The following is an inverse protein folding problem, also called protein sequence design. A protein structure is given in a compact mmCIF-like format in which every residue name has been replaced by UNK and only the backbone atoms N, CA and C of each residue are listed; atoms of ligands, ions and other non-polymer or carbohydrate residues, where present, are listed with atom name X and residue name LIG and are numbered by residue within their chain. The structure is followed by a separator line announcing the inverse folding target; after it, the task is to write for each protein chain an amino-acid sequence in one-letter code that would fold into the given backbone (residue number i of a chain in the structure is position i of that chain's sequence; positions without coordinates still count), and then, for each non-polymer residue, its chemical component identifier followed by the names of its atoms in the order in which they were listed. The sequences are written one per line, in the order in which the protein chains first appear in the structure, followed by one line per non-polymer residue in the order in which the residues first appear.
data_IF_961677910887
#
_entry.id   IF_961677910887
#
_cell.length_a   1.000
_cell.length_b   1.000
_cell.length_c   1.000
_cell.angle_alpha   90.00
_cell.angle_beta   90.00
_cell.angle_gamma   90.00
#
_symmetry.space_group_name_H-M   'P 1'
#
loop_
_entity.id
_entity.type
_entity.pdbx_description
1 polymer ?
#
# COMPACT_ATOMS: atom_id res chain seq x y z
N UNK A 1 26.98 11.97 -17.73
CA UNK A 1 26.94 11.00 -17.23
C UNK A 1 25.10 11.57 -16.73
N UNK A 2 24.87 12.45 -16.38
CA UNK A 2 23.90 13.09 -15.90
C UNK A 2 22.67 13.21 -16.86
N UNK A 3 23.01 12.88 -18.55
CA UNK A 3 21.94 12.46 -19.81
C UNK A 3 21.79 11.11 -19.56
N UNK A 4 22.94 10.28 -19.21
CA UNK A 4 22.26 8.88 -19.40
C UNK A 4 21.50 8.74 -17.99
N UNK A 5 21.26 9.08 -16.86
CA UNK A 5 20.58 8.93 -16.01
C UNK A 5 19.21 9.53 -16.13
N UNK A 6 18.68 10.38 -16.55
CA UNK A 6 17.60 10.76 -17.11
C UNK A 6 16.93 10.14 -18.35
N UNK A 7 17.63 9.71 -19.18
CA UNK A 7 16.98 8.72 -20.08
C UNK A 7 16.78 7.23 -19.69
N UNK A 8 17.47 7.03 -18.85
CA UNK A 8 17.18 5.51 -17.95
C UNK A 8 15.78 5.81 -16.82
N UNK A 9 15.82 7.33 -16.40
CA UNK A 9 14.96 7.13 -15.53
C UNK A 9 13.65 7.85 -16.40
N UNK A 10 13.29 8.41 -17.64
CA UNK A 10 12.43 8.25 -18.38
C UNK A 10 12.15 6.81 -19.45
N UNK A 11 13.13 6.09 -19.38
CA UNK A 11 12.75 4.81 -20.30
C UNK A 11 11.65 4.29 -19.06
N UNK A 12 12.22 3.90 -17.92
CA UNK A 12 11.93 3.29 -16.62
C UNK A 12 10.19 3.81 -16.19
N UNK A 13 10.39 4.76 -16.24
CA UNK A 13 8.86 5.55 -16.20
C UNK A 13 8.32 5.00 -17.25
N UNK A 14 8.44 5.17 -18.78
CA UNK A 14 7.65 5.15 -19.84
C UNK A 14 6.90 3.10 -20.09
N UNK A 15 8.31 2.80 -19.29
CA UNK A 15 7.86 0.82 -19.36
C UNK A 15 7.43 0.75 -18.18
N UNK A 16 6.98 0.99 -17.23
CA UNK A 16 6.04 1.14 -16.26
C UNK A 16 4.57 1.57 -16.56
N UNK A 17 4.13 2.93 -17.06
CA UNK A 17 2.94 3.48 -17.54
C UNK A 17 2.91 2.04 -18.88
N UNK A 18 3.62 1.63 -19.66
CA UNK A 18 2.61 0.80 -20.68
C UNK A 18 2.52 -0.30 -20.24
N UNK A 19 3.35 -1.38 -18.95
CA UNK A 19 2.76 -2.26 -18.19
C UNK A 19 1.32 -1.99 -17.74
N UNK A 20 1.07 -0.94 -16.72
CA UNK A 20 0.03 -0.43 -16.41
C UNK A 20 -1.18 -0.09 -17.46
N UNK A 21 -1.21 0.04 -18.58
CA UNK A 21 -1.83 0.56 -19.50
C UNK A 21 -2.20 -1.17 -19.95
N UNK A 22 -2.03 -2.19 -20.10
CA UNK A 22 -2.16 -3.50 -20.92
C UNK A 22 -2.85 -4.01 -19.92
N UNK A 23 -2.51 -3.79 -17.93
CA UNK A 23 -3.24 -4.52 -17.26
C UNK A 23 -4.76 -3.93 -16.65
N UNK A 24 -4.65 -2.50 -17.01
CA UNK A 24 -6.17 -1.86 -17.12
C UNK A 24 -7.12 -2.35 -18.28
N UNK A 25 -6.40 -2.52 -19.45
CA UNK A 25 -6.83 -2.94 -20.52
C UNK A 25 -7.61 -4.33 -20.49
N UNK A 26 -6.95 -5.08 -20.12
CA UNK A 26 -6.67 -6.79 -19.55
C UNK A 26 -8.18 -6.64 -18.53
N UNK A 27 -8.21 -5.81 -17.47
CA UNK A 27 -9.24 -6.00 -16.52
C UNK A 27 -10.67 -5.84 -17.24
N UNK A 28 -10.71 -4.28 -17.94
CA UNK A 28 -11.60 -4.37 -18.47
C UNK A 28 -12.19 -5.13 -19.81
N UNK A 29 -11.62 -6.01 -20.52
CA UNK A 29 -11.52 -6.66 -21.23
C UNK A 29 -11.98 -8.11 -20.83
N UNK A 30 -11.68 -8.44 -19.80
CA UNK A 30 -11.97 -9.90 -18.79
C UNK A 30 -12.05 -9.66 -17.43
N UNK A 31 -13.21 -8.89 -17.13
CA UNK A 31 -13.35 -8.86 -15.52
C UNK A 31 -13.23 -10.08 -14.65
N UNK A 32 -13.02 -10.30 -13.49
CA UNK A 32 -12.31 -11.63 -12.53
C UNK A 32 -13.98 -11.58 -12.35
N UNK A 33 -13.88 -13.06 -12.39
CA UNK A 33 -15.27 -14.15 -11.86
C UNK A 33 -16.09 -13.78 -10.98
N UNK A 34 -17.58 -13.10 -10.92
CA UNK A 34 -18.48 -12.62 -10.27
C UNK A 34 -18.60 -12.78 -8.31
N UNK A 35 -17.83 -13.37 -7.92
CA UNK A 35 -17.50 -13.12 -6.55
C UNK A 35 -16.50 -12.33 -5.98
N UNK A 36 -16.21 -11.71 -7.32
CA UNK A 36 -14.79 -10.57 -6.58
C UNK A 36 -15.52 -9.29 -7.70
N UNK A 37 -16.93 -8.99 -7.96
CA UNK A 37 -17.53 -7.96 -8.72
C UNK A 37 -17.40 -6.33 -7.26
N UNK A 38 -17.83 -6.83 -6.48
CA UNK A 38 -17.62 -5.31 -5.72
C UNK A 38 -16.05 -5.41 -5.16
N UNK A 39 -15.40 -6.61 -5.34
CA UNK A 39 -13.98 -6.15 -4.86
C UNK A 39 -13.24 -5.45 -5.67
N UNK A 40 -13.31 -5.93 -6.83
CA UNK A 40 -13.05 -4.81 -8.16
C UNK A 40 -13.54 -3.90 -8.72
N UNK A 41 -15.06 -3.74 -7.79
CA UNK A 41 -15.53 -2.11 -8.36
C UNK A 41 -14.81 -1.27 -7.11
N UNK A 42 -14.58 -1.49 -6.17
CA UNK A 42 -13.86 -0.80 -5.00
C UNK A 42 -12.66 -0.45 -5.81
N UNK A 43 -11.81 -1.35 -5.99
CA UNK A 43 -10.34 -1.40 -7.19
C UNK A 43 -10.38 -0.82 -7.64
N UNK A 44 -11.26 -0.89 -9.17
CA UNK A 44 -11.07 -0.08 -9.78
C UNK A 44 -11.68 1.74 -9.43
N UNK A 45 -12.71 2.03 -8.47
CA UNK A 45 -12.91 3.00 -7.90
C UNK A 45 -11.65 4.01 -6.94
N UNK A 46 -10.48 3.25 -6.48
CA UNK A 46 -9.63 3.69 -6.11
C UNK A 46 -8.59 3.84 -6.93
N UNK A 47 -8.40 3.01 -8.05
CA UNK A 47 -7.74 2.76 -9.05
C UNK A 47 -7.87 4.65 -9.44
N UNK A 48 -9.20 4.80 -10.18
CA UNK A 48 -9.80 5.83 -10.76
C UNK A 48 -9.57 7.47 -10.02
N UNK A 49 -9.41 7.36 -8.65
CA UNK A 49 -8.89 8.60 -7.74
C UNK A 49 -7.76 8.38 -7.43
N UNK A 50 -6.82 7.53 -7.90
CA UNK A 50 -5.35 8.02 -7.81
C UNK A 50 -4.72 7.75 -8.66
N UNK A 51 -5.53 8.11 -10.28
CA UNK A 51 -4.78 8.16 -11.58
C UNK A 51 -5.35 9.52 -12.16
N UNK A 52 -6.40 10.32 -11.65
CA UNK A 52 -7.29 10.95 -12.45
C UNK A 52 -6.12 12.42 -12.12
N UNK A 53 -4.91 12.33 -12.02
CA UNK A 53 -4.30 13.57 -11.96
C UNK A 53 -3.04 13.40 -12.61
N UNK A 54 -2.63 12.10 -13.18
CA UNK A 54 -1.80 11.92 -14.12
C UNK A 54 -1.34 11.47 -15.52
N UNK A 55 -2.81 11.13 -16.07
CA UNK A 55 -2.81 11.17 -17.24
C UNK A 55 -2.52 12.67 -18.52
N UNK A 56 -2.24 13.49 -18.26
CA UNK A 56 -1.91 14.52 -18.67
C UNK A 56 -0.51 14.77 -19.84
N UNK A 57 0.14 13.69 -20.17
CA UNK A 57 1.41 13.77 -20.43
C UNK A 57 1.69 12.92 -22.19
N UNK A 58 0.34 12.08 -22.25
CA UNK A 58 0.17 11.44 -23.32
C UNK A 58 0.12 11.86 -24.98
N UNK A 59 0.56 13.66 -25.08
CA UNK A 59 0.38 13.22 -26.71
C UNK A 59 2.33 13.26 -27.48
N UNK A 60 3.14 13.36 -26.35
CA UNK A 60 4.48 13.47 -26.81
C UNK A 60 5.14 12.21 -27.34
N UNK A 61 4.77 11.04 -26.63
CA UNK A 61 5.41 9.73 -26.89
C UNK A 61 4.96 8.78 -28.41
N UNK A 62 4.20 9.90 -29.46
CA UNK A 62 3.41 8.96 -30.82
C UNK A 62 4.58 9.39 -31.72
N UNK A 63 5.71 9.89 -31.35
CA UNK A 63 6.29 10.66 -32.75
C UNK A 63 7.47 10.10 -32.89
N UNK A 64 8.17 8.88 -31.87
CA UNK A 64 9.50 8.07 -31.93
C UNK A 64 9.38 6.75 -31.58
N UNK A 65 8.19 6.16 -32.48
CA UNK A 65 8.05 4.96 -32.42
C UNK A 65 8.26 4.43 -33.89
N UNK A 66 9.00 3.94 -34.54
CA UNK A 66 8.75 2.62 -35.20
C UNK A 66 10.00 2.41 -35.70
N UNK A 67 11.43 2.49 -35.59
CA UNK A 67 12.04 2.11 -36.36
C UNK A 67 13.68 1.86 -35.62
N UNK A 68 14.43 2.34 -34.63
CA UNK A 68 15.12 2.10 -33.58
C UNK A 68 14.86 0.85 -31.81
N UNK A 69 13.75 0.99 -31.96
CA UNK A 69 13.18 0.47 -30.40
C UNK A 69 12.96 -1.46 -30.95
N UNK A 70 13.19 -1.75 -31.96
CA UNK A 70 13.49 -3.17 -31.83
C UNK A 70 14.92 -4.10 -31.52
N UNK A 71 15.68 -3.35 -32.02
CA UNK A 71 16.99 -3.84 -31.86
C UNK A 71 17.72 -3.28 -30.46
N UNK A 72 17.38 -2.45 -29.58
CA UNK A 72 17.73 -1.94 -28.24
C UNK A 72 17.28 -2.54 -27.48
N UNK A 73 16.01 -3.60 -27.57
CA UNK A 73 14.92 -4.30 -26.61
C UNK A 73 15.61 -5.18 -25.70
N UNK A 74 16.85 -6.46 -26.87
CA UNK A 74 17.21 -7.43 -26.53
C UNK A 74 18.36 -7.20 -25.56
N UNK A 75 18.64 -6.13 -25.29
CA UNK A 75 20.32 -6.28 -24.59
C UNK A 75 20.28 -5.76 -23.04
N UNK A 76 19.33 -4.98 -22.72
CA UNK A 76 19.05 -4.29 -21.38
C UNK A 76 18.21 -5.08 -20.54
N UNK A 77 18.87 -6.26 -19.74
CA UNK A 77 17.61 -6.99 -18.87
C UNK A 77 18.55 -6.24 -17.90
N UNK A 78 17.59 -5.34 -16.44
CA UNK A 78 18.06 -5.04 -15.35
C UNK A 78 17.51 -5.46 -14.43
N UNK A 79 18.16 -6.30 -13.28
CA UNK A 79 17.77 -6.58 -11.77
C UNK A 79 18.40 -6.05 -10.48
N UNK A 80 17.75 -5.67 -9.89
CA UNK A 80 18.60 -4.97 -8.22
C UNK A 80 16.88 -4.69 -7.63
N UNK A 81 17.75 -5.02 -6.41
CA UNK A 81 16.61 -4.25 -5.21
C UNK A 81 16.72 -3.11 -4.78
N UNK A 82 15.74 -2.00 -4.40
CA UNK A 82 15.69 -1.11 -3.94
C UNK A 82 15.36 -1.27 -2.37
N UNK A 83 16.04 -1.67 -1.57
CA UNK A 83 16.16 -1.17 0.09
C UNK A 83 15.39 0.26 0.61
N UNK A 84 14.58 -0.61 1.68
CA UNK A 84 13.64 0.49 2.23
C UNK A 84 14.25 2.00 2.99
N UNK A 85 15.07 2.22 2.96
CA UNK A 85 15.39 3.15 3.86
C UNK A 85 15.66 4.46 2.79
N UNK A 86 15.76 4.13 1.43
CA UNK A 86 15.90 5.27 0.32
C UNK A 86 14.36 5.89 0.47
N UNK A 87 13.52 5.07 0.49
CA UNK A 87 11.55 5.43 0.60
C UNK A 87 11.33 5.79 2.04
N UNK A 88 11.52 5.08 2.78
CA UNK A 88 11.18 5.25 4.35
C UNK A 88 11.43 6.33 5.49
N UNK A 89 13.14 6.82 4.71
CA UNK A 89 13.86 7.99 5.39
C UNK A 89 13.27 8.90 4.80
N UNK A 90 12.90 9.38 3.77
CA UNK A 90 12.32 10.66 2.96
C UNK A 90 10.91 10.41 3.55
N UNK A 91 10.18 10.02 3.49
CA UNK A 91 8.55 9.16 4.39
C UNK A 91 8.87 9.63 5.75
N UNK A 92 9.78 9.56 6.52
CA UNK A 92 9.59 9.78 8.17
C UNK A 92 9.79 11.14 8.11
N UNK A 93 11.01 12.53 7.49
CA UNK A 93 11.02 13.05 7.25
C UNK A 93 9.90 14.34 7.16
N UNK A 94 9.36 13.91 5.97
CA UNK A 94 8.13 14.24 5.33
C UNK A 94 7.02 14.11 6.13
N UNK A 95 6.36 13.15 7.21
CA UNK A 95 6.04 12.39 8.26
C UNK A 95 6.18 13.70 9.29
N UNK A 96 7.24 14.01 10.01
CA UNK A 96 7.52 14.58 10.90
C UNK A 96 7.01 16.35 10.76
N UNK A 97 7.97 16.75 9.82
CA UNK A 97 7.30 18.09 9.24
C UNK A 97 5.69 18.27 9.26
N UNK A 98 4.84 17.18 8.37
CA UNK A 98 3.84 17.43 8.66
C UNK A 98 2.99 17.66 9.78
N UNK A 99 3.35 16.29 11.05
CA UNK A 99 3.02 16.95 11.97
C UNK A 99 3.62 18.02 12.86
N UNK A 100 4.35 18.36 12.79
CA UNK A 100 5.26 20.01 13.06
C UNK A 100 4.26 21.18 12.80
N UNK A 101 4.02 21.06 11.10
CA UNK A 101 2.67 22.12 10.71
C UNK A 101 1.62 21.89 10.84
N UNK A 102 1.54 20.43 11.43
CA UNK A 102 -0.36 20.01 11.93
C UNK A 102 -0.34 20.39 13.19
N UNK A 103 0.34 20.95 14.20
CA UNK A 103 0.74 20.90 15.30
C UNK A 103 0.88 22.76 15.67
N UNK A 104 1.36 23.49 14.59
CA UNK A 104 1.51 24.67 14.28
C UNK A 104 0.07 25.43 14.15
N UNK A 105 -0.65 24.64 12.99
CA UNK A 105 -1.78 25.42 12.41
C UNK A 105 -3.46 24.52 12.98
N UNK A 106 -3.01 23.78 13.96
CA UNK A 106 -3.94 23.80 15.57
C UNK A 106 -3.78 25.08 16.16
N UNK A 107 -5.36 25.62 16.59
CA UNK A 107 -6.34 26.45 17.16
C UNK A 107 -6.31 25.81 18.70
N UNK A 108 -6.33 24.63 19.25
CA UNK A 108 -6.33 23.73 20.71
C UNK A 108 -4.46 23.62 20.99
N UNK A 109 -4.33 23.40 21.64
CA UNK A 109 -2.81 22.74 22.24
C UNK A 109 -2.88 21.64 22.37
N UNK A 110 -1.83 20.62 21.37
CA UNK A 110 -1.96 19.52 21.49
C UNK A 110 -1.02 18.86 22.75
N UNK A 111 -1.96 18.12 23.46
CA UNK A 111 -0.62 17.40 24.78
C UNK A 111 0.38 16.42 23.98
N UNK A 112 1.11 16.40 24.91
CA UNK A 112 2.55 15.81 24.91
C UNK A 112 2.67 14.43 24.51
N UNK A 113 1.61 13.98 25.31
CA UNK A 113 0.84 12.71 25.22
C UNK A 113 0.29 11.52 23.83
N UNK A 114 -0.47 13.04 23.25
CA UNK A 114 -1.02 12.21 22.20
C UNK A 114 -0.06 12.93 20.80
N UNK A 115 0.94 13.58 20.83
CA UNK A 115 2.32 13.62 20.33
C UNK A 115 2.55 11.96 20.38
N UNK A 116 3.18 12.09 21.28
CA UNK A 116 3.74 10.61 21.35
C UNK A 116 3.15 9.32 20.77
N UNK A 117 1.47 9.45 21.12
CA UNK A 117 0.79 8.60 20.02
C UNK A 117 0.83 8.83 18.76
N UNK A 118 1.11 9.64 18.35
CA UNK A 118 1.43 9.86 16.75
C UNK A 118 2.63 9.54 15.91
N UNK A 119 3.46 10.25 16.69
CA UNK A 119 5.02 9.70 16.61
C UNK A 119 4.91 7.97 16.69
N UNK A 120 4.58 6.95 17.50
CA UNK A 120 4.83 6.12 17.60
C UNK A 120 4.11 5.21 16.65
N UNK A 121 2.84 5.57 16.63
CA UNK A 121 1.75 5.22 15.43
C UNK A 121 3.04 5.42 13.80
N UNK A 122 3.20 6.72 13.97
CA UNK A 122 4.55 6.49 12.49
C UNK A 122 5.66 6.10 12.27
N UNK A 123 6.05 5.46 12.98
CA UNK A 123 7.36 4.61 13.81
C UNK A 123 6.92 3.67 12.98
N UNK A 124 5.57 2.58 13.72
CA UNK A 124 4.77 1.50 13.25
C UNK A 124 4.63 1.24 11.96
N UNK A 125 3.88 2.51 11.45
CA UNK A 125 3.22 2.87 10.04
C UNK A 125 4.78 2.29 9.01
N UNK A 126 6.01 3.23 9.62
CA UNK A 126 7.00 2.62 8.94
C UNK A 126 7.91 1.56 8.85
N UNK A 127 7.73 0.65 9.91
CA UNK A 127 7.62 -0.86 10.31
C UNK A 127 6.88 -1.88 9.26
N UNK A 128 5.67 -1.32 9.59
CA UNK A 128 4.79 -1.99 8.19
C UNK A 128 5.17 -1.60 6.82
N UNK A 129 5.75 -0.84 6.20
CA UNK A 129 5.82 -0.58 5.52
C UNK A 129 6.94 -1.52 4.98
N UNK A 130 7.85 -1.22 5.72
CA UNK A 130 9.31 -2.00 5.30
C UNK A 130 8.82 -3.38 5.33
N UNK A 131 8.05 -4.43 6.06
CA UNK A 131 7.53 -5.74 5.90
C UNK A 131 7.05 -5.80 5.12
N UNK A 132 6.18 -5.49 4.69
CA UNK A 132 4.99 -5.55 3.49
C UNK A 132 5.94 -5.78 2.07
N UNK A 133 6.31 -4.58 1.79
CA UNK A 133 6.93 -3.58 0.30
C UNK A 133 8.97 -4.54 0.22
N UNK A 134 9.20 -3.93 1.63
CA UNK A 134 10.43 -4.36 1.13
C UNK A 134 11.53 -5.74 1.15
N UNK A 135 12.12 -6.16 0.56
CA UNK A 135 12.60 -5.38 -0.80
C UNK A 135 11.86 -5.72 -1.97
N UNK A 136 12.10 -4.08 -2.48
CA UNK A 136 11.42 -3.94 -3.58
C UNK A 136 12.75 -4.47 -5.03
N UNK A 137 11.83 -5.86 -5.56
CA UNK A 137 12.88 -6.24 -6.29
C UNK A 137 12.26 -6.05 -7.83
N UNK A 138 13.04 -4.88 -8.84
CA UNK A 138 13.03 -4.49 -10.06
C UNK A 138 13.36 -5.62 -11.36
N UNK A 139 12.60 -6.03 -11.91
CA UNK A 139 13.23 -7.21 -13.00
C UNK A 139 12.37 -6.53 -14.03
N UNK A 140 13.04 -5.99 -15.12
CA UNK A 140 12.75 -5.80 -16.54
C UNK A 140 13.96 -6.09 -17.34
N UNK A 141 13.08 -6.65 -18.56
CA UNK A 141 13.32 -7.07 -19.62
C UNK A 141 13.11 -8.98 -19.72
N UNK A 142 14.53 -9.24 -19.61
CA UNK A 142 14.38 -11.08 -20.23
C UNK A 142 14.07 -11.80 -18.67
N UNK A 143 14.40 -10.58 -17.24
CA UNK A 143 13.67 -11.32 -16.05
C UNK A 143 12.62 -10.90 -15.79
N UNK A 144 11.81 -10.30 -16.39
CA UNK A 144 10.73 -9.62 -15.78
C UNK A 144 9.56 -10.62 -15.71
N UNK A 145 8.78 -11.17 -14.64
CA UNK A 145 7.80 -11.58 -14.30
C UNK A 145 6.96 -11.68 -15.52
N UNK A 146 6.84 -13.13 -16.41
CA UNK A 146 6.44 -12.85 -18.06
C UNK A 146 4.78 -13.49 -17.20
N UNK A 147 4.48 -14.01 -16.27
CA UNK A 147 3.82 -14.72 -15.55
C UNK A 147 2.07 -13.63 -16.15
N UNK A 148 1.24 -13.81 -16.32
CA UNK A 148 0.03 -12.89 -16.30
C UNK A 148 -0.15 -12.58 -15.34
N UNK A 149 -0.91 -11.17 -15.12
CA UNK A 149 -0.94 -10.63 -13.68
C UNK A 149 -2.00 -11.61 -12.98
N UNK A 150 -3.38 -11.38 -13.73
CA UNK A 150 -4.65 -12.14 -13.02
C UNK A 150 -3.93 -13.87 -12.37
N UNK A 151 -3.07 -14.43 -13.21
CA UNK A 151 -2.78 -15.69 -12.74
C UNK A 151 -1.85 -15.59 -10.95
N UNK A 152 -1.32 -14.54 -10.80
CA UNK A 152 -0.66 -13.92 -9.37
C UNK A 152 -1.60 -13.21 -8.32
N UNK A 153 -2.58 -13.36 -8.69
CA UNK A 153 -3.69 -12.87 -7.38
C UNK A 153 -4.40 -14.56 -7.36
N UNK A 154 -3.93 -14.40 -6.13
CA UNK A 154 -4.69 -15.58 -5.15
C UNK A 154 -6.20 -15.66 -4.61
N UNK A 155 -7.31 -15.52 -5.84
CA UNK A 155 -8.63 -15.41 -5.55
C UNK A 155 -9.16 -15.93 -4.77
N UNK A 156 -9.05 -17.30 -4.50
CA UNK A 156 -9.27 -18.03 -3.75
C UNK A 156 -9.36 -18.33 -2.35
N UNK A 157 -10.26 -17.51 -1.85
CA UNK A 157 -10.29 -17.53 -0.24
C UNK A 157 -10.16 -18.85 0.77
N UNK A 158 -9.79 -18.73 1.50
CA UNK A 158 -10.30 -20.01 2.87
C UNK A 158 -9.16 -21.44 2.60
N UNK A 159 -9.49 -21.90 1.39
CA UNK A 159 -8.64 -23.39 0.68
C UNK A 159 -7.12 -23.12 0.57
N UNK A 160 -6.77 -21.71 0.07
CA UNK A 160 -5.39 -21.63 0.24
C UNK A 160 -4.26 -21.22 0.86
N UNK A 161 -4.81 -21.21 2.63
CA UNK A 161 -3.77 -20.64 3.44
C UNK A 161 -3.10 -21.34 4.18
N UNK A 162 -2.27 -20.40 3.61
CA UNK A 162 -1.07 -20.49 4.77
C UNK A 162 -0.80 -19.99 6.12
N UNK A 163 -1.08 -21.20 6.87
CA UNK A 163 -2.01 -20.73 8.32
C UNK A 163 -0.65 -19.89 9.21
N UNK A 164 1.04 -19.72 8.93
CA UNK A 164 1.98 -18.58 9.47
C UNK A 164 1.64 -17.70 8.46
N UNK A 165 1.74 -17.01 7.68
CA UNK A 165 1.19 -16.25 6.98
C UNK A 165 0.14 -15.16 7.37
N UNK A 166 -0.62 -16.44 7.38
CA UNK A 166 -2.01 -15.70 7.87
C UNK A 166 -2.28 -15.17 9.37
N UNK A 167 -1.84 -16.00 10.11
CA UNK A 167 -1.28 -15.41 11.74
C UNK A 167 -0.45 -14.33 11.59
N UNK A 168 0.73 -14.21 10.84
CA UNK A 168 1.53 -13.03 10.68
C UNK A 168 0.80 -11.93 10.17
N UNK A 169 0.16 -11.82 9.04
CA UNK A 169 -0.54 -10.95 8.99
C UNK A 169 -1.88 -10.15 9.72
N UNK A 170 -2.35 -10.91 10.36
CA UNK A 170 -3.08 -10.90 11.76
C UNK A 170 -2.29 -9.70 12.62
N UNK A 171 -1.52 -10.69 13.19
CA UNK A 171 -0.38 -10.18 13.93
C UNK A 171 0.34 -8.38 13.71
N UNK A 172 0.30 -8.37 12.45
CA UNK A 172 1.16 -7.01 11.94
C UNK A 172 -0.27 -5.92 12.15
N UNK A 173 -1.77 -6.08 11.59
CA UNK A 173 -2.45 -5.26 11.81
C UNK A 173 -3.34 -5.07 13.19
N UNK A 174 -2.82 -6.02 13.95
CA UNK A 174 -3.54 -5.95 15.88
C UNK A 174 -2.87 -4.29 15.86
N UNK A 175 -1.62 -3.66 16.12
CA UNK A 175 -1.09 -2.20 16.62
C UNK A 175 -1.99 -1.40 15.92
N UNK A 176 -2.00 -1.20 14.80
CA UNK A 176 -3.15 -0.45 13.78
C UNK A 176 -4.69 -0.85 14.62
N UNK A 177 -5.14 -1.55 15.10
CA UNK A 177 -6.77 -1.82 15.41
C UNK A 177 -6.52 -0.91 16.70
N UNK A 178 -5.22 -0.90 17.44
CA UNK A 178 -5.01 -0.45 18.69
C UNK A 178 -4.96 0.60 18.95
N UNK A 179 -4.57 1.45 17.88
CA UNK A 179 -4.65 2.93 17.32
C UNK A 179 -5.80 3.44 17.48
N UNK A 180 -6.49 2.99 16.91
CA UNK A 180 -7.89 3.39 15.82
C UNK A 180 -8.68 4.08 17.57
N UNK A 181 -9.00 4.06 18.51
CA UNK A 181 -9.83 4.40 19.60
C UNK A 181 -9.17 5.81 20.36
N UNK A 182 -7.85 5.70 20.13
CA UNK A 182 -7.21 7.06 19.99
C UNK A 182 -7.13 7.91 19.32
N UNK A 183 -7.15 7.85 17.92
CA UNK A 183 -7.49 8.70 16.61
C UNK A 183 -9.18 8.71 16.91
N UNK A 184 -9.55 8.10 16.79
CA UNK A 184 -11.26 7.96 16.14
C UNK A 184 -12.34 8.17 18.12
N UNK A 185 -12.63 9.75 17.82
CA UNK A 185 -13.60 9.83 19.23
C UNK A 185 -14.80 9.15 19.43
N UNK A 186 -14.78 8.40 20.63
CA UNK A 186 -16.07 7.92 21.09
C UNK A 186 -16.98 7.36 20.48
N UNK A 187 -17.13 7.19 19.65
CA UNK A 187 -18.41 6.50 19.04
C UNK A 187 -17.67 5.40 17.62
N UNK A 188 -16.54 4.87 17.93
CA UNK A 188 -16.28 3.77 17.53
C UNK A 188 -16.75 2.25 17.38
N UNK A 189 -16.67 2.01 16.38
CA UNK A 189 -17.52 0.34 15.97
C UNK A 189 -16.96 -0.51 15.57
N UNK A 190 -17.21 -1.85 15.82
CA UNK A 190 -15.79 -2.83 15.35
C UNK A 190 -16.51 -3.13 13.99
N UNK A 191 -17.41 -2.46 13.71
CA UNK A 191 -17.19 -2.10 12.06
C UNK A 191 -17.23 -0.93 11.67
N UNK A 192 -16.60 -0.11 12.15
CA UNK A 192 -15.68 0.92 11.47
C UNK A 192 -14.24 0.71 11.78
N UNK A 193 -13.67 -0.13 12.80
CA UNK A 193 -12.57 -0.85 12.74
C UNK A 193 -12.36 -1.86 11.84
N UNK A 194 -13.08 -2.55 11.16
CA UNK A 194 -12.96 -3.35 9.99
C UNK A 194 -13.32 -2.71 8.85
N UNK A 195 -14.03 -1.71 8.75
CA UNK A 195 -13.39 -1.02 7.28
C UNK A 195 -12.24 -0.32 7.23
N UNK A 196 -11.90 0.18 8.74
CA UNK A 196 -10.07 0.95 8.41
C UNK A 196 -9.23 0.25 7.74
N UNK A 197 -9.34 -1.08 8.33
CA UNK A 197 -8.27 -1.96 8.52
C UNK A 197 -8.17 -2.83 7.18
N UNK A 198 -9.70 -3.15 6.43
CA UNK A 198 -9.73 -3.46 5.00
C UNK A 198 -9.60 -2.58 4.04
N UNK A 199 -9.90 -1.18 4.37
CA UNK A 199 -8.93 -0.51 3.26
C UNK A 199 -7.83 -0.23 3.29
N UNK A 200 -7.24 0.26 4.63
CA UNK A 200 -5.86 -0.32 4.89
C UNK A 200 -4.80 -1.51 4.20
N UNK A 201 -5.36 -2.76 4.45
CA UNK A 201 -4.98 -4.01 3.87
C UNK A 201 -5.43 -4.45 2.64
N UNK A 202 -6.73 -3.48 1.76
CA UNK A 202 -6.39 -3.37 0.04
C UNK A 202 -5.49 -2.05 -0.07
N UNK A 203 -5.50 -1.16 0.47
CA UNK A 203 -4.26 -0.58 0.04
C UNK A 203 -2.83 -1.31 -0.33
N UNK A 204 -2.47 -2.26 0.44
CA UNK A 204 -1.31 -2.75 0.44
C UNK A 204 -1.31 -3.91 -0.70
N UNK A 205 -2.42 -4.47 -0.95
CA UNK A 205 -2.31 -5.26 -1.74
C UNK A 205 -2.26 -4.84 -3.23
N UNK A 206 -3.04 -3.67 -3.62
CA UNK A 206 -3.13 -2.48 -4.73
C UNK A 206 -1.82 -1.81 -4.50
N UNK A 207 -1.30 -1.89 -4.09
CA UNK A 207 0.70 -1.32 -4.27
C UNK A 207 1.22 -2.25 -4.48
N UNK A 208 1.38 -3.93 -4.04
CA UNK A 208 2.07 -4.73 -4.24
C UNK A 208 1.68 -5.14 -6.13
N UNK A 209 0.11 -5.04 -6.13
CA UNK A 209 -0.19 -5.45 -7.57
C UNK A 209 0.90 -4.45 -8.50
N UNK A 210 0.50 -2.99 -7.88
CA UNK A 210 1.27 -1.94 -8.97
C UNK A 210 2.60 -2.43 -8.94
N UNK A 211 3.14 -2.52 -7.99
CA UNK A 211 4.67 -2.41 -8.02
C UNK A 211 5.14 -4.03 -8.79
N UNK A 212 4.21 -5.14 -8.60
CA UNK A 212 4.08 -6.25 -9.37
C UNK A 212 4.33 -5.89 -11.25
N UNK A 213 3.24 -4.95 -11.45
CA UNK A 213 2.94 -4.76 -12.98
C UNK A 213 3.57 -3.66 -13.93
N UNK A 214 4.49 -3.09 -12.52
CA UNK A 214 5.16 -1.66 -12.93
C UNK A 214 6.84 -2.20 -13.31
N UNK A 215 7.14 -3.08 -12.36
CA UNK A 215 8.58 -3.57 -11.64
C UNK A 215 9.13 -4.43 -12.05
N UNK A 216 8.25 -5.41 -12.23
CA UNK A 216 8.17 -7.19 -12.65
C UNK A 216 8.84 -8.03 -11.28
N UNK A 217 8.34 -7.51 -10.04
CA UNK A 217 8.17 -8.22 -8.65
C UNK A 217 7.59 -9.48 -9.34
N UNK A 218 8.02 -10.74 -8.00
CA UNK A 218 7.50 -11.47 -8.05
C UNK A 218 6.29 -11.72 -7.36
N UNK A 219 5.99 -10.98 -6.41
CA UNK A 219 5.24 -11.11 -5.30
C UNK A 219 3.91 -10.76 -5.93
N UNK A 220 2.71 -11.61 -5.09
CA UNK A 220 1.72 -12.18 -5.27
C UNK A 220 0.78 -11.51 -4.12
N UNK A 221 -0.61 -10.76 -4.99
CA UNK A 221 -1.66 -10.63 -3.82
C UNK A 221 -2.31 -11.54 -3.60
N UNK A 222 -2.81 -12.04 -2.43
CA UNK A 222 -4.28 -12.92 -1.63
C UNK A 222 -4.57 -12.58 -0.86
N UNK A 223 -6.10 -12.16 -1.51
CA UNK A 223 -7.58 -11.87 -0.37
C UNK A 223 -6.99 -12.55 0.74
N UNK A 224 -6.69 -13.65 1.18
CA UNK A 224 -6.42 -14.52 2.74
C UNK A 224 -5.53 -13.23 3.42
N UNK A 225 -4.73 -12.35 2.62
CA UNK A 225 -4.45 -11.45 3.89
C UNK A 225 -5.14 -10.17 3.96
N UNK A 226 -5.49 -9.77 2.77
CA UNK A 226 -6.37 -8.73 3.04
C UNK A 226 -7.23 -9.15 4.19
N UNK A 227 -8.22 -10.49 4.39
CA UNK A 227 -9.15 -11.27 5.43
C UNK A 227 -7.90 -10.97 6.48
N UNK A 228 -6.86 -11.36 7.10
CA UNK A 228 -5.82 -11.42 7.86
C UNK A 228 -5.75 -10.17 9.07
N UNK A 229 -5.39 -8.95 7.83
CA UNK A 229 -5.50 -8.27 7.90
C UNK A 229 -6.45 -7.22 8.58
N UNK A 230 -7.16 -7.38 8.07
CA UNK A 230 -8.86 -6.60 8.51
C UNK A 230 -9.10 -7.35 9.65
N UNK A 231 -9.06 -8.65 9.81
CA UNK A 231 -9.17 -9.18 11.66
C UNK A 231 -8.12 -9.39 12.28
N UNK A 232 -6.81 -8.59 12.33
CA UNK A 232 -6.01 -8.39 13.39
C UNK A 232 -6.66 -6.90 13.20
N UNK A 233 -6.87 -6.01 12.55
CA UNK A 233 -7.57 -4.28 13.04
C UNK A 233 -8.77 -4.17 13.78
N UNK A 234 -9.80 -5.16 13.67
CA UNK A 234 -10.66 -5.21 15.03
C UNK A 234 -10.45 -6.39 15.77
N UNK A 235 -9.44 -7.14 16.02
CA UNK A 235 -8.73 -8.01 17.43
C UNK A 235 -8.54 -6.55 18.12
N UNK A 236 -7.37 -5.69 17.65
CA UNK A 236 -6.85 -4.31 18.38
C UNK A 236 -7.73 -3.39 18.47
N UNK A 237 -8.27 -2.86 17.93
CA UNK A 237 -9.36 -2.59 18.72
C UNK A 237 -10.21 -2.87 19.82
N UNK A 238 -11.09 -4.27 19.71
CA UNK A 238 -11.38 -4.41 20.38
C UNK A 238 -10.78 -5.18 21.85
N UNK A 239 -9.44 -4.84 21.60
CA UNK A 239 -8.07 -4.94 23.23
C UNK A 239 -8.40 -3.54 23.87
N UNK A 240 -8.43 -2.52 23.07
CA UNK A 240 -8.33 -1.31 23.66
C UNK A 240 -9.97 -0.59 23.94
N UNK A 241 -10.78 -1.30 23.22
CA UNK A 241 -12.06 -0.73 23.40
C UNK A 241 -12.17 -1.34 24.65
N UNK A 242 -12.39 -2.40 25.09
CA UNK A 242 -12.66 -3.12 26.33
C UNK A 242 -11.30 -2.27 27.60
N UNK A 243 -10.13 -1.96 27.17
CA UNK A 243 -9.29 -1.51 28.24
C UNK A 243 -10.20 0.01 28.83
N UNK A 244 -10.62 0.97 27.77
CA UNK A 244 -11.61 1.81 28.18
C UNK A 244 -13.03 1.62 29.13
N UNK A 245 -13.21 0.13 29.00
CA UNK A 245 -14.15 0.04 30.21
C UNK A 245 -14.14 -0.11 31.45
N UNK A 246 -12.65 -0.49 31.82
CA UNK A 246 -12.32 0.07 33.25
C UNK A 246 -11.58 0.76 33.91
N UNK A 247 -12.85 1.77 34.39
CA UNK A 247 -12.58 2.68 35.64
C UNK A 247 -11.19 3.08 35.91
N UNK A 248 -10.22 2.32 36.14
CA UNK A 248 -8.91 3.02 36.41
C UNK A 248 -7.91 3.68 34.98
N UNK A 249 -8.32 2.67 34.24
CA UNK A 249 -7.84 2.60 33.05
C UNK A 249 -8.53 3.70 31.94
N UNK A 250 -9.63 3.82 32.08
CA UNK A 250 -10.08 4.73 31.38
C UNK A 250 -9.59 6.06 31.22
N UNK A 251 -9.56 6.41 32.82
CA UNK A 251 -8.96 8.19 33.33
C UNK A 251 -7.46 8.07 32.48
N UNK A 252 -6.87 7.45 32.27
CA UNK A 252 -5.59 6.99 32.00
C UNK A 252 -5.40 7.29 30.43
N UNK A 253 -6.18 6.31 29.82
CA UNK A 253 -6.37 5.94 28.82
C UNK A 253 -6.89 7.04 27.94
N UNK A 254 -7.60 8.30 27.93
CA UNK A 254 -8.03 9.67 27.87
C UNK A 254 -7.03 11.02 27.53
N UNK A 255 -6.00 10.54 28.19
CA UNK A 255 -4.53 11.62 28.13
C UNK A 255 -4.02 11.53 26.87
N UNK A 256 -4.01 9.75 26.46
CA UNK A 256 -3.97 9.45 24.71
C UNK A 256 -4.40 9.93 23.79
N UNK A 257 -6.33 10.46 23.74
CA UNK A 257 -7.15 10.23 22.94
C UNK A 257 -6.83 11.64 22.67
N UNK A 258 -6.60 11.77 20.42
CA UNK A 258 -6.84 12.77 20.60
C UNK A 258 -8.10 13.96 20.00
#
# INVERSE_FOLDING_TARGET
MEMAEDAISHLFFTICMQNLKIVLNSIIQNPPIRAGFIYSLTFLLILNLFFKNSLEFLPILCLLKDKEEVKLKETMSIMFSIPSWYVLLPAALLGLMGLWIWTRCRKEKVRPLQIAVLISLGIYLLCVLHLVFFPIDVNIGIYANRTPWYKAINFIPILTIDLKTFLLNIIMLIPFGMYLPFIIKSKGSAKKAAKLGFLLSASFELLQLIIRVTLGSGRSTDINDLLANTLGAVIGYLIVKRMFKVSPLNSILKQFQL
#
